data_IF_934567950550
#
_entry.id   IF_934567950550
#
_cell.length_a   1.000
_cell.length_b   1.000
_cell.length_c   1.000
_cell.angle_alpha   90.00
_cell.angle_beta   90.00
_cell.angle_gamma   90.00
#
_symmetry.space_group_name_H-M   'P 1'
#
loop_
_entity.id
_entity.type
_entity.pdbx_description
1 polymer ?
#
# COMPACT_ATOMS: atom_id res chain seq x y z
N UNK A 1 -9.65 -5.39 -13.99
CA UNK A 1 -9.51 -4.64 -15.14
C UNK A 1 -8.31 -4.09 -15.01
N UNK A 2 -7.32 -4.20 -16.30
CA UNK A 2 -6.05 -3.13 -16.13
C UNK A 2 -6.35 -2.03 -16.13
N UNK A 3 -5.80 -0.85 -15.13
CA UNK A 3 -5.96 0.22 -15.50
C UNK A 3 -5.35 1.22 -16.98
N UNK A 4 -5.66 2.72 -17.37
CA UNK A 4 -5.49 3.64 -18.23
C UNK A 4 -4.15 3.76 -18.39
N UNK A 5 -4.04 4.83 -19.52
CA UNK A 5 -2.47 5.30 -19.83
C UNK A 5 -2.58 6.77 -19.13
N UNK A 6 -4.04 7.17 -18.28
CA UNK A 6 -4.09 8.27 -17.82
C UNK A 6 -3.97 8.19 -16.19
N UNK A 7 -4.29 9.22 -15.45
CA UNK A 7 -4.55 8.81 -13.76
C UNK A 7 -5.67 8.34 -13.37
N UNK A 8 -5.53 7.19 -12.30
CA UNK A 8 -6.66 6.54 -12.33
C UNK A 8 -6.63 6.52 -10.75
N UNK A 9 -7.79 5.99 -10.31
CA UNK A 9 -8.23 5.62 -9.08
C UNK A 9 -8.09 4.62 -8.27
N UNK A 10 -7.88 3.65 -7.87
CA UNK A 10 -7.49 2.17 -7.92
C UNK A 10 -7.96 1.77 -6.60
N UNK A 11 -9.56 1.00 -6.14
CA UNK A 11 -9.44 0.38 -4.71
C UNK A 11 -9.41 -1.09 -4.97
N UNK A 12 -8.49 -1.65 -4.80
CA UNK A 12 -8.35 -3.00 -4.28
C UNK A 12 -8.89 -3.40 -3.78
N UNK A 13 -10.06 -4.51 -4.51
CA UNK A 13 -11.12 -5.28 -3.65
C UNK A 13 -11.20 -6.96 -4.25
N UNK A 14 -10.78 -7.98 -3.26
CA UNK A 14 -10.38 -8.66 -3.43
C UNK A 14 -9.28 -9.48 -3.69
N UNK A 15 -8.96 -10.92 -3.92
CA UNK A 15 -7.23 -11.52 -3.77
C UNK A 15 -6.65 -10.98 -5.09
N UNK A 16 -6.76 -10.22 -6.02
CA UNK A 16 -6.46 -10.41 -7.89
C UNK A 16 -5.12 -9.79 -7.77
N UNK A 17 -4.48 -9.34 -8.61
CA UNK A 17 -3.68 -8.13 -9.31
C UNK A 17 -3.95 -7.21 -9.77
N UNK A 18 -3.80 -6.28 -9.05
CA UNK A 18 -3.98 -4.61 -9.87
C UNK A 18 -2.91 -4.10 -10.51
N UNK A 19 -2.82 -3.66 -12.17
CA UNK A 19 -1.69 -3.14 -12.51
C UNK A 19 -2.68 -1.47 -13.31
N UNK A 20 -1.58 -0.45 -12.69
CA UNK A 20 -1.74 0.86 -13.15
C UNK A 20 -1.98 1.30 -15.01
N UNK A 21 -1.15 0.76 -15.36
CA UNK A 21 -0.99 0.79 -16.99
C UNK A 21 0.21 2.19 -17.04
N UNK A 22 -0.01 3.17 -17.42
CA UNK A 22 0.63 4.62 -17.34
C UNK A 22 -0.64 5.76 -16.76
N UNK A 23 0.29 6.54 -16.36
CA UNK A 23 -0.48 7.98 -15.39
C UNK A 23 0.11 7.96 -14.04
N UNK A 24 -0.01 8.40 -13.68
CA UNK A 24 0.08 8.92 -11.84
C UNK A 24 -1.14 8.27 -10.87
N UNK A 25 -1.09 7.23 -10.87
CA UNK A 25 -2.00 6.43 -10.00
C UNK A 25 -2.08 6.33 -8.59
N UNK A 26 -3.39 6.45 -8.33
CA UNK A 26 -3.76 6.03 -6.60
C UNK A 26 -4.68 4.75 -6.02
N UNK A 27 -3.61 3.99 -5.03
CA UNK A 27 -3.93 3.01 -4.69
C UNK A 27 -4.80 3.06 -3.56
N UNK A 28 -5.98 2.90 -2.93
CA UNK A 28 -6.98 3.27 -1.88
C UNK A 28 -7.02 2.14 -0.98
N UNK A 29 -6.46 1.77 -0.12
CA UNK A 29 -6.03 0.48 0.87
C UNK A 29 -7.19 0.91 1.86
N UNK A 30 -8.26 0.35 2.27
CA UNK A 30 -8.94 0.72 3.02
C UNK A 30 -9.96 -0.70 3.85
N UNK A 31 -10.05 -0.81 5.52
CA UNK A 31 -10.71 -1.86 5.77
C UNK A 31 -12.09 -2.28 5.94
N UNK A 32 -12.16 -1.83 4.80
CA UNK A 32 -13.24 -2.62 3.94
C UNK A 32 -13.48 -3.25 2.06
N UNK A 33 -12.71 -2.94 2.19
CA UNK A 33 -12.23 -2.95 0.54
C UNK A 33 -11.69 -4.17 0.03
N UNK A 34 -10.69 -5.14 1.12
CA UNK A 34 -10.54 -6.18 0.72
C UNK A 34 -10.59 -7.13 2.48
N UNK A 35 -11.22 -8.28 2.40
CA UNK A 35 -11.83 -8.93 3.62
C UNK A 35 -11.60 -10.44 3.33
N UNK A 36 -11.39 -10.97 4.64
CA UNK A 36 -10.66 -12.72 4.44
C UNK A 36 -9.58 -12.63 3.93
N UNK A 37 -9.25 -14.19 3.75
CA UNK A 37 -8.10 -14.98 3.44
C UNK A 37 -7.78 -14.33 1.56
N UNK A 38 -7.20 -13.35 1.34
CA UNK A 38 -7.33 -12.82 -0.29
C UNK A 38 -5.73 -12.16 0.22
N UNK A 39 -5.32 -12.27 -1.29
CA UNK A 39 -4.03 -11.03 -1.29
C UNK A 39 -4.17 -10.06 -2.42
N UNK A 40 -4.12 -8.99 -2.20
CA UNK A 40 -4.09 -7.57 -3.53
C UNK A 40 -2.85 -8.00 -3.73
N UNK A 41 -2.79 -7.62 -4.95
CA UNK A 41 -1.25 -7.78 -5.33
C UNK A 41 -1.23 -6.02 -6.69
N UNK A 42 -0.58 -5.20 -6.06
CA UNK A 42 -0.47 -4.04 -6.44
C UNK A 42 1.34 -3.89 -7.35
N UNK A 43 0.98 -3.76 -8.54
CA UNK A 43 1.91 -3.37 -9.57
C UNK A 43 2.14 -2.32 -10.55
N UNK A 44 3.50 -1.09 -10.29
CA UNK A 44 3.03 -0.16 -10.89
C UNK A 44 4.41 0.22 -10.78
N UNK A 45 4.99 0.28 -12.22
CA UNK A 45 5.90 0.75 -12.51
C UNK A 45 6.10 2.10 -13.29
N UNK A 46 5.30 2.73 -13.85
CA UNK A 46 5.19 4.27 -14.58
C UNK A 46 4.33 5.04 -13.63
N UNK A 47 4.99 6.37 -13.88
CA UNK A 47 4.53 7.52 -13.49
C UNK A 47 4.61 7.57 -11.77
N UNK A 48 4.28 8.70 -11.21
CA UNK A 48 4.71 8.88 -9.44
C UNK A 48 2.97 8.53 -8.94
N UNK A 49 3.19 7.34 -8.46
CA UNK A 49 1.46 6.46 -8.25
C UNK A 49 2.36 6.92 -6.46
N UNK A 50 0.57 6.56 -5.84
CA UNK A 50 0.20 7.05 -4.59
C UNK A 50 -0.01 5.78 -3.63
N UNK A 51 -0.13 5.55 -3.11
CA UNK A 51 -0.65 4.15 -1.77
C UNK A 51 -1.17 5.15 -0.52
N UNK A 52 -2.49 5.51 -0.86
CA UNK A 52 -3.64 5.78 -0.05
C UNK A 52 -3.63 5.05 1.41
N UNK A 53 -3.03 4.56 2.75
CA UNK A 53 -3.84 4.02 3.81
C UNK A 53 -5.32 5.04 4.18
N UNK A 54 -6.17 3.84 4.24
CA UNK A 54 -7.11 5.06 5.15
C UNK A 54 -7.30 4.65 6.70
N UNK A 55 -7.76 5.86 7.41
CA UNK A 55 -7.59 6.26 8.25
C UNK A 55 -8.57 4.96 9.14
N UNK A 56 -8.16 4.33 10.44
CA UNK A 56 -9.32 3.37 10.99
C UNK A 56 -8.58 2.02 10.54
N UNK A 57 -7.43 2.18 9.22
CA UNK A 57 -7.30 0.60 8.58
C UNK A 57 -5.88 0.48 10.12
N UNK A 58 -6.47 -1.17 10.38
CA UNK A 58 -5.01 -1.45 11.43
C UNK A 58 -4.17 -2.64 10.68
N UNK A 59 -2.88 -2.61 10.24
CA UNK A 59 -2.17 -3.33 10.00
C UNK A 59 -1.81 -4.43 10.85
N UNK A 60 -2.05 -5.29 10.86
CA UNK A 60 -1.72 -6.78 11.97
C UNK A 60 -0.07 -6.83 11.94
N UNK A 61 0.65 -6.92 10.78
CA UNK A 61 1.76 -7.52 10.41
C UNK A 61 2.23 -6.64 9.07
N UNK A 62 3.50 -6.26 9.04
CA UNK A 62 4.33 -5.28 7.77
C UNK A 62 5.42 -6.63 7.66
N UNK A 63 5.66 -6.59 6.26
CA UNK A 63 7.31 -7.35 5.81
C UNK A 63 7.80 -6.92 4.79
N UNK A 64 8.40 -5.56 5.24
CA UNK A 64 9.67 -4.95 4.42
C UNK A 64 11.09 -5.38 3.16
N UNK A 65 10.53 -5.58 2.18
CA UNK A 65 11.57 -6.05 1.74
C UNK A 65 12.46 -4.47 1.07
N UNK A 66 13.13 -4.74 -0.15
CA UNK A 66 14.54 -4.39 -0.32
C UNK A 66 13.23 -3.22 -1.49
N UNK A 67 12.53 -4.02 -2.71
CA UNK A 67 11.40 -3.09 -3.38
C UNK A 67 10.20 -3.46 -3.61
N UNK A 68 9.90 -4.30 -2.15
CA UNK A 68 7.96 -4.75 -2.20
C UNK A 68 7.91 -4.77 -0.65
N UNK A 69 6.70 -4.40 -0.17
CA UNK A 69 6.03 -4.64 1.07
C UNK A 69 4.50 -5.73 0.95
N UNK A 70 4.71 -6.26 2.19
CA UNK A 70 3.17 -7.21 2.46
C UNK A 70 2.62 -6.69 3.60
N UNK A 71 1.82 -6.03 3.42
CA UNK A 71 1.05 -5.87 4.67
C UNK A 71 -0.29 -6.83 4.85
N UNK A 72 -0.19 -7.33 5.93
CA UNK A 72 -1.54 -8.01 6.54
C UNK A 72 -2.41 -7.31 7.64
N UNK A 73 -3.69 -7.05 6.86
CA UNK A 73 -4.46 -6.03 7.77
C UNK A 73 -5.18 -6.89 8.94
N UNK A 74 -5.96 -6.55 9.39
CA UNK A 74 -6.44 -6.92 11.01
C UNK A 74 -7.55 -7.77 10.73
N UNK A 75 -8.17 -7.89 9.39
CA UNK A 75 -9.44 -8.20 8.88
C UNK A 75 -9.11 -9.83 8.38
N UNK A 76 -7.82 -10.29 8.17
CA UNK A 76 -7.09 -11.29 7.51
C UNK A 76 -6.66 -10.93 6.29
N UNK A 77 -7.17 -10.32 5.35
CA UNK A 77 -6.78 -9.98 3.97
C UNK A 77 -4.83 -8.68 4.10
N UNK A 78 -4.44 -9.36 3.05
CA UNK A 78 -3.59 -8.81 2.88
C UNK A 78 -3.05 -8.37 1.69
N UNK A 79 -2.01 -6.87 1.51
CA UNK A 79 -1.77 -6.48 0.26
C UNK A 79 -0.33 -6.53 -0.12
N UNK A 80 0.10 -6.98 -0.87
CA UNK A 80 1.38 -6.68 -1.69
C UNK A 80 1.97 -5.79 -2.40
N UNK A 81 2.21 -4.79 -2.66
CA UNK A 81 3.10 -3.99 -3.29
C UNK A 81 4.20 -4.27 -3.96
N UNK A 82 4.27 -4.28 -4.91
CA UNK A 82 5.83 -4.32 -5.76
C UNK A 82 6.33 -3.84 -6.59
N UNK A 83 7.57 -3.21 -6.60
CA UNK A 83 7.78 -2.07 -6.90
C UNK A 83 7.78 -1.02 -5.70
N UNK A 84 7.69 -1.41 -4.74
CA UNK A 84 7.51 -0.02 -3.56
C UNK A 84 8.64 1.00 -3.36
N UNK A 85 9.59 0.70 -3.68
CA UNK A 85 10.76 2.06 -3.41
C UNK A 85 10.35 3.25 -4.98
N UNK A 86 9.31 2.96 -5.39
CA UNK A 86 8.13 4.08 -6.69
C UNK A 86 7.10 4.57 -6.61
N UNK A 87 6.89 4.17 -5.18
CA UNK A 87 5.78 4.41 -4.98
C UNK A 87 5.68 5.66 -3.38
N UNK A 88 4.85 6.47 -3.54
CA UNK A 88 4.98 7.65 -2.34
C UNK A 88 3.61 7.15 -1.26
N UNK A 89 3.66 7.43 -0.18
CA UNK A 89 2.57 6.81 1.10
C UNK A 89 2.09 7.48 1.50
N UNK A 90 0.71 7.55 1.76
CA UNK A 90 -0.11 8.37 2.77
C UNK A 90 -0.97 8.05 3.42
N UNK A 91 -0.39 7.66 5.04
CA UNK A 91 -1.40 7.69 5.94
C UNK A 91 -2.26 8.30 6.94
N UNK A 92 -3.44 7.71 6.52
CA UNK A 92 -4.51 8.37 6.97
C UNK A 92 -5.23 9.10 5.77
N UNK A 93 -4.75 9.46 4.72
CA UNK A 93 -5.43 9.51 3.77
C UNK A 93 -6.94 9.28 2.81
N UNK A 94 -7.69 9.57 2.33
CA UNK A 94 -9.31 9.29 1.78
C UNK A 94 -9.28 10.13 0.05
N UNK A 95 -8.97 10.65 -0.81
CA UNK A 95 -9.29 11.18 -1.75
C UNK A 95 -10.55 11.24 -1.87
N UNK A 96 -11.07 10.65 -2.25
CA UNK A 96 -12.49 10.00 -2.36
C UNK A 96 -13.16 10.87 -1.18
N UNK A 97 -13.16 11.02 0.14
CA UNK A 97 -13.47 12.07 0.76
C UNK A 97 -12.85 13.07 1.28
N UNK A 98 -12.27 13.34 0.18
CA UNK A 98 -11.00 15.01 0.55
C UNK A 98 -10.31 15.08 1.52
N UNK A 99 -9.95 13.41 2.32
CA UNK A 99 -8.79 13.83 3.13
C UNK A 99 -7.88 13.24 2.52
N UNK A 100 -6.73 14.37 2.77
CA UNK A 100 -5.13 14.24 2.52
C UNK A 100 -4.16 14.13 3.32
N UNK A 101 -3.35 13.78 3.45
CA UNK A 101 -1.82 13.58 4.28
C UNK A 101 -1.11 13.57 3.72
N UNK A 102 0.24 13.65 4.35
CA UNK A 102 1.26 14.19 3.58
C UNK A 102 2.03 12.78 3.13
N UNK A 103 3.28 13.07 1.85
CA UNK A 103 3.36 12.03 1.00
C UNK A 103 4.73 11.26 1.72
N UNK A 104 5.01 9.99 2.35
CA UNK A 104 6.05 9.72 2.52
C UNK A 104 6.73 8.93 1.67
N UNK A 105 7.69 8.89 1.37
CA UNK A 105 8.73 7.53 0.59
C UNK A 105 8.50 6.31 1.25
N UNK A 106 8.77 5.61 0.64
CA UNK A 106 9.27 4.16 1.01
C UNK A 106 9.96 4.07 2.45
N UNK A 107 10.83 4.55 2.81
CA UNK A 107 11.91 4.60 3.82
C UNK A 107 11.02 5.11 4.62
N UNK A 108 10.07 5.92 4.87
CA UNK A 108 9.39 7.31 5.60
C UNK A 108 8.77 6.13 6.48
N UNK A 109 7.72 5.77 4.75
CA UNK A 109 6.52 4.80 5.59
C UNK A 109 7.11 3.37 6.38
N UNK A 110 8.05 2.63 5.70
CA UNK A 110 8.76 1.90 6.90
C UNK A 110 9.15 2.05 8.04
N UNK A 111 9.84 3.13 8.22
CA UNK A 111 9.74 4.02 9.58
C UNK A 111 8.60 4.01 10.32
N UNK A 112 7.72 4.49 9.56
CA UNK A 112 5.99 4.80 10.20
C UNK A 112 5.80 3.58 10.82
N UNK A 113 6.04 2.42 10.37
CA UNK A 113 5.32 1.27 10.73
C UNK A 113 6.52 0.38 11.81
N UNK A 114 7.91 1.53 12.07
CA UNK A 114 8.61 0.64 12.85
C UNK A 114 9.42 -0.11 12.57
N UNK A 115 9.26 -0.52 11.04
CA UNK A 115 10.48 -1.06 10.20
C UNK A 115 11.91 -0.32 9.92
N UNK A 116 12.29 -0.83 8.94
CA UNK A 116 13.37 0.05 8.02
C UNK A 116 13.52 -0.72 6.75
N UNK A 117 13.80 -0.21 5.29
CA UNK A 117 14.02 -0.41 4.10
C UNK A 117 15.16 -1.62 4.66
N UNK A 118 15.13 -3.05 3.90
CA UNK A 118 16.52 -3.47 3.95
C UNK A 118 17.03 -3.38 2.93
N UNK A 119 18.53 -3.59 2.94
CA UNK A 119 19.24 -3.58 1.67
C UNK A 119 20.10 -5.00 1.54
N UNK A 120 19.57 -5.88 1.91
CA UNK A 120 19.73 -7.32 1.94
C UNK A 120 18.29 -8.13 1.39
N UNK A 121 18.49 -9.78 1.17
CA UNK A 121 17.52 -10.26 1.03
C UNK A 121 16.05 -10.55 1.46
N UNK A 122 16.78 -10.12 2.75
CA UNK A 122 15.68 -10.99 4.10
C UNK A 122 14.87 -9.96 4.45
N UNK A 123 13.49 -10.01 4.93
CA UNK A 123 12.18 -9.02 4.93
C UNK A 123 12.48 -8.81 6.31
N UNK A 124 12.35 -7.28 6.65
CA UNK A 124 12.36 -6.72 8.14
C UNK A 124 10.92 -6.43 8.14
N UNK A 125 10.72 -7.10 9.78
CA UNK A 125 9.05 -6.85 9.89
C UNK A 125 8.86 -5.27 10.77
N UNK A 126 8.17 -4.57 10.70
CA UNK A 126 7.51 -3.64 11.17
C UNK A 126 6.67 -3.92 12.61
N UNK A 127 6.29 -3.21 13.06
CA UNK A 127 5.69 -3.04 14.45
C UNK A 127 4.37 -3.94 14.05
N UNK A 128 3.54 -5.25 15.04
CA UNK A 128 2.66 -5.55 15.19
C UNK A 128 1.33 -4.39 15.36
N UNK A 129 -0.03 -4.80 14.78
CA UNK A 129 -0.93 -3.69 15.11
C UNK A 129 -0.87 -2.56 14.94
N UNK A 130 -0.10 -1.98 13.63
CA UNK A 130 -0.20 -0.83 13.90
C UNK A 130 -1.79 -0.25 13.33
N UNK A 131 -2.07 0.93 13.90
CA UNK A 131 -3.49 1.44 13.08
C UNK A 131 -3.06 3.19 12.80
N UNK A 132 -3.24 3.03 11.40
CA UNK A 132 -3.55 3.65 10.62
C UNK A 132 -4.31 5.13 11.43
N UNK A 133 -3.86 6.49 11.82
CA UNK A 133 -4.76 7.35 11.84
C UNK A 133 -5.08 8.68 10.97
#
# INVERSE_FOLDING_TARGET
>A
MPATLDDDVIVPSGGNSYFGGGGNDTYIISPYTLSGAVTGKIIDNEGSNVIQLVGGLTIASSSFFSNAVQLTLSNGASVQILGASGFSYQLGANAPAGVTANSLTYAQFAAALGASVPTGTSAVSGSANFVVN
#
